data_IF_396161162292
#
_entry.id   IF_396161162292
#
_cell.length_a   1.000
_cell.length_b   1.000
_cell.length_c   1.000
_cell.angle_alpha   90.00
_cell.angle_beta   90.00
_cell.angle_gamma   90.00
#
_symmetry.space_group_name_H-M   'P 1'
#
loop_
_entity.id
_entity.type
_entity.pdbx_description
1 polymer ?
#
# COMPACT_ATOMS: atom_id res chain seq x y z
N UNK A 1 14.73 -1.91 -9.52
CA UNK A 1 14.24 -1.22 -8.16
C UNK A 1 13.44 -2.21 -7.77
N UNK A 2 13.05 -2.56 -6.56
CA UNK A 2 12.23 -3.41 -5.99
C UNK A 2 10.83 -2.79 -5.00
N UNK A 3 9.91 -2.89 -5.70
CA UNK A 3 8.41 -2.77 -4.91
C UNK A 3 8.14 -3.76 -4.17
N UNK A 4 7.83 -3.41 -3.10
CA UNK A 4 7.26 -4.51 -1.90
C UNK A 4 6.51 -3.71 -1.52
N UNK A 5 4.87 -4.66 -1.28
CA UNK A 5 4.02 -4.54 -0.76
C UNK A 5 3.77 -5.00 0.90
N UNK A 6 3.16 -4.68 1.74
CA UNK A 6 3.20 -4.49 2.83
C UNK A 6 1.63 -4.25 3.21
N UNK A 7 1.07 -5.25 3.98
CA UNK A 7 -0.21 -5.54 4.64
C UNK A 7 -0.18 -5.36 6.26
N UNK A 8 -0.44 -3.77 6.09
CA UNK A 8 -1.03 -3.24 7.55
C UNK A 8 -1.40 -3.88 8.73
N UNK A 9 -3.01 -3.39 8.13
CA UNK A 9 -3.94 -3.83 8.91
C UNK A 9 -5.44 -4.20 8.40
N UNK A 10 -5.97 -5.37 8.70
CA UNK A 10 -7.16 -6.01 7.82
C UNK A 10 -8.09 -6.14 9.21
N UNK A 11 -9.46 -5.10 8.10
CA UNK A 11 -10.49 -5.15 9.31
C UNK A 11 -11.95 -5.21 8.22
N UNK A 12 -12.58 -6.18 8.94
CA UNK A 12 -13.29 -6.80 8.36
C UNK A 12 -15.08 -6.49 8.78
N UNK A 13 -15.94 -5.41 8.26
CA UNK A 13 -17.04 -5.03 8.48
C UNK A 13 -17.99 -6.07 7.76
N UNK A 14 -18.87 -7.27 8.93
CA UNK A 14 -19.96 -7.38 8.34
C UNK A 14 -21.03 -6.73 7.50
N UNK A 15 -21.68 -6.05 8.80
CA UNK A 15 -22.33 -5.23 8.80
C UNK A 15 -22.51 -4.27 7.36
N UNK A 16 -21.64 -3.64 7.26
CA UNK A 16 -21.50 -3.39 5.55
C UNK A 16 -20.67 -3.85 4.20
N UNK A 17 -20.84 -5.37 4.45
CA UNK A 17 -20.05 -5.88 3.49
C UNK A 17 -18.59 -5.15 2.96
N UNK A 18 -17.87 -5.25 3.59
CA UNK A 18 -16.56 -4.50 3.34
C UNK A 18 -15.91 -5.23 3.68
N UNK A 19 -14.73 -4.84 3.20
CA UNK A 19 -13.26 -5.29 3.96
C UNK A 19 -11.74 -3.98 3.78
N UNK A 20 -11.70 -3.66 4.36
CA UNK A 20 -10.73 -2.70 4.62
C UNK A 20 -9.28 -2.92 5.23
N UNK A 21 -8.43 -2.53 4.11
CA UNK A 21 -6.85 -2.97 3.98
C UNK A 21 -6.09 -1.88 4.12
N UNK A 22 -5.08 -1.42 5.05
CA UNK A 22 -4.52 -0.50 5.27
C UNK A 22 -3.28 -1.72 4.88
N UNK A 23 -2.51 -0.69 3.64
CA UNK A 23 -0.73 -1.38 3.31
C UNK A 23 0.17 -0.37 3.25
N UNK A 24 0.94 -0.91 3.36
CA UNK A 24 2.20 0.12 2.43
C UNK A 24 3.57 -0.29 1.31
N UNK A 25 3.39 0.52 0.34
CA UNK A 25 4.15 0.00 -0.81
C UNK A 25 5.68 0.81 -0.56
N UNK A 26 6.31 -0.15 -0.60
CA UNK A 26 7.91 0.60 -0.39
C UNK A 26 8.59 0.44 -1.36
N UNK A 27 9.83 0.87 -1.82
CA UNK A 27 10.65 1.04 -2.38
C UNK A 27 11.91 1.43 -2.34
N UNK A 28 13.16 0.38 -2.66
CA UNK A 28 14.67 0.51 -2.01
C UNK A 28 14.80 1.76 -3.34
N UNK A 29 15.67 2.45 -3.11
CA UNK A 29 15.74 3.54 -4.26
C UNK A 29 17.56 3.95 -3.89
N UNK A 30 18.29 4.15 -4.91
CA UNK A 30 19.19 4.90 -4.54
C UNK A 30 19.51 6.46 -5.63
N UNK A 31 20.63 7.32 -4.66
CA UNK A 31 20.56 8.63 -5.33
C UNK A 31 22.20 8.98 -5.05
N UNK A 32 22.66 9.16 -6.42
CA UNK A 32 23.63 9.40 -6.76
C UNK A 32 24.13 10.94 -6.56
N UNK A 33 24.80 11.33 -5.62
CA UNK A 33 25.22 12.80 -5.16
C UNK A 33 26.67 12.73 -6.06
N UNK A 34 26.44 13.35 -7.85
CA UNK A 34 27.24 13.80 -8.85
C UNK A 34 29.06 14.29 -7.90
N UNK A 35 30.20 13.81 -8.38
CA UNK A 35 31.18 13.87 -8.25
C UNK A 35 32.11 13.47 -6.94
N UNK A 36 31.08 12.22 -6.43
CA UNK A 36 31.70 11.93 -4.87
C UNK A 36 31.39 10.27 -5.19
N UNK A 37 31.65 9.51 -5.30
CA UNK A 37 31.84 7.65 -5.49
C UNK A 37 30.28 7.00 -4.39
N UNK A 38 29.64 7.80 -3.65
CA UNK A 38 29.13 7.83 -2.68
C UNK A 38 27.89 7.36 -2.93
N UNK A 39 27.33 6.18 -3.50
CA UNK A 39 25.62 6.15 -3.74
C UNK A 39 24.83 5.30 -2.10
N UNK A 40 23.95 6.70 -1.80
CA UNK A 40 22.98 6.27 -1.06
C UNK A 40 22.10 5.69 -1.06
N UNK A 41 21.36 4.61 -0.41
CA UNK A 41 20.15 3.82 -0.51
C UNK A 41 19.25 4.45 0.56
N UNK A 42 17.97 4.86 0.58
CA UNK A 42 17.05 4.92 1.12
C UNK A 42 15.78 4.75 0.95
N UNK A 43 14.51 4.31 1.71
CA UNK A 43 13.69 3.43 1.29
C UNK A 43 12.56 4.77 1.26
N UNK A 44 12.04 4.69 0.37
CA UNK A 44 10.66 5.61 0.12
C UNK A 44 9.34 4.48 0.27
N UNK A 45 8.49 5.46 0.98
CA UNK A 45 7.13 4.17 0.67
C UNK A 45 6.14 5.09 0.87
N UNK A 46 4.91 4.49 0.14
CA UNK A 46 3.50 4.93 0.33
C UNK A 46 2.45 4.40 1.22
N UNK A 47 1.78 5.29 2.10
CA UNK A 47 0.55 4.37 3.01
C UNK A 47 -0.47 4.62 2.23
N UNK A 48 -1.77 3.74 2.16
CA UNK A 48 -2.94 3.63 1.18
C UNK A 48 -3.93 2.60 2.24
N UNK A 49 -5.36 2.96 2.33
CA UNK A 49 -6.48 2.68 3.11
C UNK A 49 -7.11 1.59 1.56
N UNK A 50 -7.29 0.33 1.62
CA UNK A 50 -8.19 0.40 0.59
C UNK A 50 -9.65 -0.23 1.06
N UNK A 51 -11.00 0.37 0.99
CA UNK A 51 -12.43 -0.95 1.07
C UNK A 51 -12.70 -1.13 0.17
N UNK A 52 -13.20 -2.33 0.02
CA UNK A 52 -13.30 -3.53 -0.97
C UNK A 52 -14.50 -4.14 -0.45
N UNK A 53 -15.90 -3.39 -1.06
CA UNK A 53 -17.12 -4.18 -0.58
C UNK A 53 -17.27 -5.14 -1.72
N UNK A 54 -18.00 -5.78 -0.89
CA UNK A 54 -18.01 -7.65 -1.08
C UNK A 54 -19.76 -7.69 -1.84
N UNK A 55 -19.67 -8.92 -2.25
CA UNK A 55 -21.01 -9.32 -2.42
C UNK A 55 -21.55 -10.64 -1.34
N UNK A 56 -22.44 -10.76 -1.70
CA UNK A 56 -23.07 -12.46 -0.76
C UNK A 56 -22.37 -13.51 -1.88
N UNK A 57 -22.01 -13.39 -2.84
CA UNK A 57 -21.00 -14.49 -3.74
C UNK A 57 -19.27 -14.41 -3.15
N UNK A 58 -18.91 -13.55 -2.70
CA UNK A 58 -17.38 -13.41 -2.17
C UNK A 58 -17.00 -12.70 -3.15
N UNK A 59 -17.44 -11.82 -4.05
CA UNK A 59 -16.48 -10.64 -5.39
C UNK A 59 -17.02 -9.67 -4.82
N UNK A 60 -15.60 -8.77 -5.30
CA UNK A 60 -15.99 -7.19 -4.98
C UNK A 60 -16.39 -6.32 -6.04
N UNK A 61 -17.64 -5.99 -5.42
CA UNK A 61 -17.74 -5.14 -6.91
C UNK A 61 -17.97 -3.52 -6.81
N UNK A 62 -16.93 -3.15 -5.76
CA UNK A 62 -16.37 -2.26 -5.31
C UNK A 62 -15.36 -1.93 -4.59
N UNK A 63 -14.33 -0.98 -5.52
CA UNK A 63 -13.22 -0.48 -4.12
C UNK A 63 -13.11 1.14 -4.45
N UNK A 64 -12.06 1.35 -3.09
CA UNK A 64 -11.82 2.61 -3.14
C UNK A 64 -10.85 2.83 -2.14
N UNK A 65 -10.18 3.44 -2.60
CA UNK A 65 -8.25 3.97 -2.26
C UNK A 65 -8.52 5.31 -1.18
N UNK A 66 -7.85 5.34 -0.49
CA UNK A 66 -7.99 6.73 0.44
C UNK A 66 -6.51 6.74 0.45
N UNK A 67 -5.37 7.32 0.23
CA UNK A 67 -4.13 7.58 0.19
C UNK A 67 -3.67 8.20 1.74
N UNK A 68 -3.24 7.73 2.61
CA UNK A 68 -2.59 8.25 3.87
C UNK A 68 -1.34 8.73 4.27
N UNK A 69 -0.86 8.91 3.71
CA UNK A 69 0.23 9.69 3.84
C UNK A 69 1.74 8.66 3.98
#
# INVERSE_FOLDING_TARGET
MNLTIHLLKTNIDEESNCVQIRWRISCLTNKSLGGILKVFFYQKYIDGLSTFYVRGDGRIYKHRVDRVH
#
